data_IF_060323819122
#
_entry.id   IF_060323819122
#
_cell.length_a   1.000
_cell.length_b   1.000
_cell.length_c   1.000
_cell.angle_alpha   90.00
_cell.angle_beta   90.00
_cell.angle_gamma   90.00
#
_symmetry.space_group_name_H-M   'P 1'
#
loop_
_entity.id
_entity.type
_entity.pdbx_description
1 polymer ?
#
# COMPACT_ATOMS: atom_id res chain seq x y z
N UNK A 1 -28.10 14.00 4.38
CA UNK A 1 -27.22 14.41 4.99
C UNK A 1 -27.09 14.47 7.07
N UNK A 2 -28.19 15.04 7.06
CA UNK A 2 -28.17 15.86 8.34
C UNK A 2 -28.59 14.64 9.66
N UNK A 3 -29.29 13.46 9.18
CA UNK A 3 -29.47 12.22 9.96
C UNK A 3 -28.31 11.08 9.50
N UNK A 4 -27.56 11.19 9.08
CA UNK A 4 -26.42 10.34 8.77
C UNK A 4 -24.92 10.64 8.94
N UNK A 5 -25.11 12.13 9.68
CA UNK A 5 -24.27 12.85 10.42
C UNK A 5 -24.32 12.92 11.86
N UNK A 6 -25.74 13.35 12.30
CA UNK A 6 -26.31 12.41 13.85
C UNK A 6 -25.71 11.18 14.28
N UNK A 7 -25.83 10.12 13.14
CA UNK A 7 -25.67 9.24 13.47
C UNK A 7 -24.29 8.08 14.35
N UNK A 8 -23.49 9.04 12.89
CA UNK A 8 -22.11 8.66 13.20
C UNK A 8 -21.11 9.86 13.19
N UNK A 9 -20.98 10.38 14.36
CA UNK A 9 -20.43 11.52 15.16
C UNK A 9 -19.22 11.14 15.71
N UNK A 10 -19.20 10.40 16.18
CA UNK A 10 -17.97 9.62 16.99
C UNK A 10 -16.78 8.85 16.65
N UNK A 11 -17.09 9.20 14.80
CA UNK A 11 -16.05 8.50 14.11
C UNK A 11 -15.23 9.67 13.33
N UNK A 12 -14.20 10.02 13.78
CA UNK A 12 -13.13 10.71 13.59
C UNK A 12 -11.92 9.37 12.20
N UNK A 13 -11.81 10.81 11.05
CA UNK A 13 -10.37 9.48 10.13
C UNK A 13 -8.89 10.07 10.92
N UNK A 14 -8.62 8.99 11.67
CA UNK A 14 -7.02 9.17 12.16
C UNK A 14 -5.92 9.40 11.11
N UNK A 15 -5.32 10.61 10.70
CA UNK A 15 -4.26 10.04 9.65
C UNK A 15 -2.72 9.48 10.17
N UNK A 16 -2.58 8.16 9.38
CA UNK A 16 -0.97 7.66 9.57
C UNK A 16 -0.30 8.38 8.97
N UNK A 17 0.71 8.96 9.77
CA UNK A 17 1.98 9.88 9.26
C UNK A 17 2.84 9.36 8.43
N UNK A 18 2.73 7.93 7.91
CA UNK A 18 3.90 7.50 6.81
C UNK A 18 2.47 7.18 5.50
N UNK A 19 3.26 8.41 4.66
CA UNK A 19 2.83 8.57 3.12
C UNK A 19 2.83 7.71 2.11
N UNK A 20 4.18 7.54 2.19
CA UNK A 20 4.83 6.19 1.02
C UNK A 20 4.39 4.77 1.81
N UNK A 21 3.67 4.41 2.96
CA UNK A 21 3.06 3.64 3.36
C UNK A 21 1.51 3.70 2.71
N UNK A 22 0.49 4.21 2.60
CA UNK A 22 -0.26 5.02 2.54
C UNK A 22 -0.61 4.70 1.27
N UNK A 23 0.46 5.24 -0.04
CA UNK A 23 0.03 4.87 -1.55
C UNK A 23 0.31 3.52 -1.64
N UNK A 24 1.36 2.90 -1.35
CA UNK A 24 2.20 1.45 -1.32
C UNK A 24 0.50 0.41 -1.21
N UNK A 25 0.06 0.72 0.31
CA UNK A 25 -1.33 0.46 0.37
C UNK A 25 -2.64 0.73 -0.92
N UNK A 26 -3.01 1.75 -0.99
CA UNK A 26 -3.52 2.18 -2.13
C UNK A 26 -3.46 1.49 -3.40
N UNK A 27 -2.27 1.67 -3.86
CA UNK A 27 -1.65 0.93 -5.02
C UNK A 27 -2.15 -0.73 -4.91
N UNK A 28 -2.04 -0.99 -3.94
CA UNK A 28 -2.03 -2.60 -3.68
C UNK A 28 -3.83 -2.81 -3.55
N UNK A 29 -4.47 -2.42 -3.24
CA UNK A 29 -6.05 -2.27 -2.98
C UNK A 29 -5.89 -2.23 -4.06
N UNK A 30 -5.80 -1.51 -5.27
CA UNK A 30 -6.92 -1.01 -6.08
C UNK A 30 -7.43 -2.15 -6.88
N UNK A 31 -8.60 -1.99 -7.63
CA UNK A 31 -9.25 -3.01 -8.40
C UNK A 31 -9.64 -4.34 -7.94
N UNK A 32 -9.28 -4.64 -6.64
CA UNK A 32 -9.61 -6.19 -5.99
C UNK A 32 -10.26 -6.10 -4.26
N UNK A 33 -11.11 -7.00 -3.76
CA UNK A 33 -11.83 -6.42 -2.34
C UNK A 33 -10.26 -6.93 -1.30
N UNK A 34 -11.29 -6.28 -0.55
CA UNK A 34 -10.95 -6.13 0.78
C UNK A 34 -9.88 -7.28 1.57
N UNK A 35 -10.43 -8.58 1.67
CA UNK A 35 -9.47 -9.89 1.58
C UNK A 35 -8.30 -10.20 1.24
N UNK A 36 -8.70 -9.75 -0.51
CA UNK A 36 -7.50 -9.85 -0.65
C UNK A 36 -6.31 -9.07 -1.07
N UNK A 37 -7.04 -7.59 -1.08
CA UNK A 37 -6.33 -6.65 -0.53
C UNK A 37 -5.17 -6.79 0.69
N UNK A 38 -5.52 -7.34 1.63
CA UNK A 38 -4.93 -7.63 2.75
C UNK A 38 -4.29 -9.02 2.74
N UNK A 39 -4.90 -10.01 2.19
CA UNK A 39 -3.66 -11.19 1.71
C UNK A 39 -2.41 -10.36 0.98
N UNK A 40 -2.39 -9.62 -0.28
CA UNK A 40 -1.17 -9.48 -1.06
C UNK A 40 -0.87 -8.38 -0.13
N UNK A 41 -1.11 -7.77 0.69
CA UNK A 41 -0.73 -7.29 1.58
C UNK A 41 0.52 -7.06 2.79
N UNK A 42 -0.31 -8.17 3.47
CA UNK A 42 0.58 -9.67 4.43
C UNK A 42 2.27 -9.89 3.84
N UNK A 43 1.54 -10.50 2.68
CA UNK A 43 2.88 -10.92 1.81
C UNK A 43 4.12 -9.99 1.30
N UNK A 44 3.55 -8.67 0.86
CA UNK A 44 4.82 -7.73 0.55
C UNK A 44 5.31 -7.21 1.81
N UNK A 45 4.62 -7.05 2.88
CA UNK A 45 4.71 -6.78 4.17
C UNK A 45 6.23 -7.81 4.87
N UNK A 46 5.97 -8.96 4.63
CA UNK A 46 7.11 -9.92 4.71
C UNK A 46 8.05 -9.82 3.60
N UNK A 47 7.41 -9.08 2.70
CA UNK A 47 8.99 -9.07 1.89
C UNK A 47 9.97 -8.09 2.12
N UNK A 48 9.10 -6.87 2.72
CA UNK A 48 9.90 -5.97 2.82
C UNK A 48 10.38 -5.79 4.47
N UNK A 49 10.53 -6.88 5.33
CA UNK A 49 10.92 -7.35 6.36
C UNK A 49 10.23 -6.40 7.52
N UNK A 50 8.65 -6.52 7.60
CA UNK A 50 7.90 -5.33 8.11
C UNK A 50 8.22 -3.95 7.96
N UNK A 51 9.24 -3.35 7.57
CA UNK A 51 9.36 -2.17 7.35
C UNK A 51 9.26 -1.69 5.90
N UNK A 52 7.91 -1.08 5.06
CA UNK A 52 7.72 -0.04 4.19
C UNK A 52 8.87 1.04 3.80
N UNK A 53 9.62 1.09 3.28
CA UNK A 53 10.12 2.22 3.36
C UNK A 53 10.83 1.96 1.28
N UNK A 54 10.77 3.45 1.17
CA UNK A 54 11.32 3.18 -0.29
C UNK A 54 12.59 2.56 -1.02
N UNK A 55 13.39 2.94 0.32
CA UNK A 55 14.91 1.65 -0.14
C UNK A 55 14.83 0.53 -0.38
N UNK A 56 14.06 -0.29 0.85
CA UNK A 56 13.65 -1.66 1.17
C UNK A 56 13.00 -1.81 -0.24
N UNK A 57 11.82 -1.15 -0.54
CA UNK A 57 10.92 -1.51 -1.87
C UNK A 57 11.58 -1.51 -3.29
N UNK A 58 12.81 -0.72 -3.31
CA UNK A 58 13.52 -0.62 -4.58
C UNK A 58 14.63 -2.03 -4.79
N UNK A 59 14.99 -2.10 -3.34
CA UNK A 59 15.96 -3.35 -3.68
C UNK A 59 14.69 -5.03 -3.87
N UNK A 60 13.79 -4.90 -3.16
CA UNK A 60 13.34 -6.13 -3.61
C UNK A 60 13.02 -6.28 -5.01
N UNK A 61 13.40 -7.30 -5.76
CA UNK A 61 13.39 -7.62 -7.22
C UNK A 61 11.58 -8.04 -7.69
N UNK A 62 11.36 -7.30 -8.93
CA UNK A 62 10.08 -7.42 -9.63
C UNK A 62 9.33 -8.67 -9.46
N UNK A 63 10.52 -9.71 -9.65
CA UNK A 63 9.89 -11.13 -9.11
C UNK A 63 9.34 -11.73 -8.07
N UNK A 64 9.96 -11.17 -7.18
CA UNK A 64 9.75 -11.14 -5.97
C UNK A 64 8.73 -10.80 -5.48
N UNK A 65 8.13 -9.20 -6.06
CA UNK A 65 6.96 -8.74 -5.82
C UNK A 65 5.50 -9.08 -6.60
N UNK A 66 5.80 -10.02 -7.82
CA UNK A 66 4.83 -10.35 -8.42
C UNK A 66 4.69 -12.22 -8.09
N UNK A 67 5.31 -13.01 -7.23
CA UNK A 67 5.33 -13.68 -6.17
C UNK A 67 4.49 -13.18 -4.92
N UNK A 68 4.43 -11.96 -4.40
CA UNK A 68 3.30 -11.72 -3.15
C UNK A 68 1.60 -11.52 -4.21
N UNK A 69 1.58 -11.97 -4.99
CA UNK A 69 0.22 -11.98 -5.63
C UNK A 69 0.07 -10.16 -6.51
N UNK A 70 1.45 -9.46 -6.49
CA UNK A 70 0.95 -7.99 -7.48
C UNK A 70 0.60 -8.53 -8.89
N UNK A 71 0.02 -7.47 -9.69
CA UNK A 71 -0.10 -8.21 -10.72
C UNK A 71 1.07 -7.04 -11.39
N UNK A 72 1.57 -6.86 -12.59
CA UNK A 72 2.78 -6.31 -13.51
C UNK A 72 2.05 -4.64 -13.09
N UNK A 73 1.14 -4.10 -13.99
CA UNK A 73 1.05 -2.63 -13.23
C UNK A 73 1.21 -2.62 -11.85
N UNK A 74 0.52 -3.34 -10.97
CA UNK A 74 0.92 -2.83 -9.37
C UNK A 74 2.22 -2.96 -8.81
N UNK A 75 3.43 -3.40 -9.54
CA UNK A 75 4.80 -3.85 -9.71
C UNK A 75 5.36 -2.42 -9.87
N UNK A 76 5.01 -2.05 -11.16
CA UNK A 76 5.17 -0.96 -11.84
C UNK A 76 5.49 0.16 -11.12
N UNK A 77 4.48 0.43 -10.61
CA UNK A 77 3.85 1.56 -9.79
C UNK A 77 4.55 1.89 -8.55
N UNK A 78 4.29 0.54 -7.75
CA UNK A 78 5.02 0.73 -6.65
C UNK A 78 6.53 0.74 -6.68
N UNK A 79 7.33 0.50 -7.63
CA UNK A 79 8.76 0.92 -7.98
C UNK A 79 8.92 1.95 -8.66
N UNK A 80 8.34 2.57 -9.26
CA UNK A 80 8.16 4.18 -9.60
C UNK A 80 8.24 4.67 -8.53
N UNK A 81 7.15 4.58 -7.27
CA UNK A 81 7.06 5.24 -6.20
C UNK A 81 8.42 5.39 -5.66
N UNK A 82 8.96 4.12 -5.08
CA UNK A 82 9.71 4.13 -4.83
C UNK A 82 11.61 4.52 -5.39
N UNK A 83 11.31 4.91 -6.37
CA UNK A 83 12.23 5.55 -7.07
C UNK A 83 11.83 7.10 -7.36
N UNK A 84 11.10 7.65 -7.38
CA UNK A 84 10.44 9.18 -7.01
C UNK A 84 10.82 9.44 -5.65
N UNK A 85 10.59 8.45 -4.39
CA UNK A 85 10.66 8.67 -3.12
C UNK A 85 12.42 9.11 -2.71
N UNK A 86 13.24 8.34 -3.53
CA UNK A 86 14.29 8.15 -3.55
C UNK A 86 15.32 9.28 -3.78
N UNK A 87 14.62 9.51 -5.29
CA UNK A 87 15.54 10.58 -5.85
C UNK A 87 15.14 12.48 -5.72
N UNK A 88 14.95 12.50 -4.76
CA UNK A 88 14.24 13.27 -3.69
C UNK A 88 14.99 13.91 -2.89
#
# INVERSE_FOLDING_TARGET
MKKLIKNYSDKNLTTRKNVFFSLCKSIIGQQISVAAANSVFSKFNLACKAKINPKVVNLISTSKLKKCGLSRQKVKGIKELAKKYLNK
#
